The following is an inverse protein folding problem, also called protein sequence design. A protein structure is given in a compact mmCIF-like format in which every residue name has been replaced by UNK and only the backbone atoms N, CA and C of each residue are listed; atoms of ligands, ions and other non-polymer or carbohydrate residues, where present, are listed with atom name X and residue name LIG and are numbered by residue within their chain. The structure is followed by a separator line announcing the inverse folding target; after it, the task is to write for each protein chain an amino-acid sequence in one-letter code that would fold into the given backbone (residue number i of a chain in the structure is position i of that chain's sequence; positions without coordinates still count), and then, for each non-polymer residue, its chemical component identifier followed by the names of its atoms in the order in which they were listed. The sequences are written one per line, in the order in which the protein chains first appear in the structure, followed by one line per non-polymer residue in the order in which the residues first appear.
data_IF_741244028870
#
_entry.id   IF_741244028870
#
_cell.length_a   1.000
_cell.length_b   1.000
_cell.length_c   1.000
_cell.angle_alpha   90.00
_cell.angle_beta   90.00
_cell.angle_gamma   90.00
#
_symmetry.space_group_name_H-M   'P 1'
#
loop_
_entity.id
_entity.type
_entity.pdbx_description
1 polymer ?
#
# COMPACT_ATOMS: atom_id res chain seq x y z
N UNK A 1 4.83 37.87 -23.26
CA UNK A 1 5.45 36.20 -23.65
C UNK A 1 5.59 36.13 -22.16
N UNK A 2 7.38 36.43 -21.79
CA UNK A 2 7.81 36.34 -20.53
C UNK A 2 6.79 35.53 -19.17
N UNK A 3 5.97 36.47 -19.05
CA UNK A 3 4.67 36.20 -18.17
C UNK A 3 4.31 34.72 -18.05
N UNK A 4 3.92 34.63 -19.55
CA UNK A 4 3.00 33.38 -19.72
C UNK A 4 3.85 32.42 -19.52
N UNK A 5 5.37 32.48 -19.68
CA UNK A 5 6.49 31.17 -19.84
C UNK A 5 6.71 31.08 -18.28
N UNK A 6 7.00 32.27 -17.35
CA UNK A 6 7.25 31.86 -16.25
C UNK A 6 5.63 31.91 -15.19
N UNK A 7 5.03 31.55 -15.97
CA UNK A 7 3.48 31.07 -15.05
C UNK A 7 3.58 29.65 -15.63
N UNK A 8 3.99 29.09 -16.72
CA UNK A 8 3.83 27.91 -17.41
C UNK A 8 4.50 26.99 -16.71
N UNK A 9 6.18 27.67 -16.39
CA UNK A 9 7.24 27.16 -15.35
C UNK A 9 6.33 26.91 -14.05
N UNK A 10 5.84 27.71 -13.40
CA UNK A 10 5.27 27.67 -12.10
C UNK A 10 4.29 26.50 -11.80
N UNK A 11 3.51 26.14 -13.46
CA UNK A 11 2.42 25.37 -13.11
C UNK A 11 2.85 23.84 -13.10
N UNK A 12 3.86 23.85 -13.92
CA UNK A 12 4.54 23.07 -14.20
C UNK A 12 5.44 22.27 -13.35
N UNK A 13 5.64 22.96 -12.71
CA UNK A 13 6.47 22.80 -11.30
C UNK A 13 6.06 21.99 -10.26
N UNK A 14 4.79 22.78 -10.21
CA UNK A 14 3.78 22.18 -8.95
C UNK A 14 3.04 21.33 -9.24
N UNK A 15 2.41 20.88 -10.22
CA UNK A 15 2.54 19.24 -10.83
C UNK A 15 3.16 18.58 -10.57
N UNK A 16 4.43 18.27 -11.01
CA UNK A 16 5.90 17.57 -11.02
C UNK A 16 5.86 17.64 -9.44
N UNK A 17 6.12 18.31 -8.63
CA UNK A 17 6.15 18.13 -6.72
C UNK A 17 4.77 17.79 -6.52
N UNK A 18 3.49 17.52 -7.19
CA UNK A 18 2.56 16.38 -6.47
C UNK A 18 2.75 14.58 -7.06
N UNK A 19 3.78 14.62 -7.84
CA UNK A 19 3.77 13.77 -8.65
C UNK A 19 5.00 12.63 -8.41
N UNK A 20 6.22 13.71 -7.51
CA UNK A 20 7.24 13.13 -7.06
C UNK A 20 6.42 13.03 -5.38
N UNK A 21 5.78 13.53 -4.80
CA UNK A 21 5.42 13.03 -3.81
C UNK A 21 4.57 11.69 -3.45
N UNK A 22 3.34 11.36 -4.68
CA UNK A 22 2.65 10.72 -5.03
C UNK A 22 4.01 9.03 -5.22
N UNK A 23 5.11 9.44 -5.90
CA UNK A 23 6.25 8.65 -6.42
C UNK A 23 6.89 7.85 -5.18
N UNK A 24 6.69 8.90 -4.25
CA UNK A 24 7.91 8.61 -3.33
C UNK A 24 6.68 7.61 -2.05
N UNK A 25 5.64 8.17 -1.88
CA UNK A 25 4.52 7.28 -1.12
C UNK A 25 4.67 5.92 -1.38
N UNK A 26 4.18 5.53 -2.34
CA UNK A 26 4.58 4.53 -4.02
C UNK A 26 5.59 3.58 -3.45
N UNK A 27 6.88 3.93 -2.99
CA UNK A 27 8.23 3.31 -2.64
C UNK A 27 8.44 3.12 -1.45
N UNK A 28 7.59 3.93 -0.74
CA UNK A 28 7.41 3.64 0.21
C UNK A 28 6.52 1.97 1.18
N UNK A 29 5.84 2.63 0.79
CA UNK A 29 4.98 1.44 0.69
C UNK A 29 5.05 0.27 0.04
N UNK A 30 5.66 0.39 -0.99
CA UNK A 30 6.33 -1.04 -1.67
C UNK A 30 7.68 -1.94 -0.88
N UNK A 31 8.02 -1.19 -0.33
CA UNK A 31 9.20 -1.09 0.90
C UNK A 31 9.10 -1.66 2.32
N UNK A 32 7.83 -1.26 2.86
CA UNK A 32 7.15 -1.83 4.25
C UNK A 32 6.43 -2.65 4.00
N UNK A 33 5.77 -3.11 2.50
CA UNK A 33 4.66 -4.45 1.93
C UNK A 33 6.06 -5.34 2.29
N UNK A 34 7.28 -4.94 1.71
CA UNK A 34 8.59 -5.95 1.45
C UNK A 34 8.65 -6.61 3.30
N UNK A 35 8.87 -5.66 3.78
CA UNK A 35 9.20 -5.45 5.32
C UNK A 35 8.27 -6.90 5.83
N UNK A 36 7.27 -6.09 6.06
CA UNK A 36 5.71 -6.77 6.30
C UNK A 36 5.73 -8.26 6.11
N UNK A 37 6.26 -9.02 4.45
CA UNK A 37 6.03 -9.61 3.86
C UNK A 37 7.06 -11.42 4.70
N UNK A 38 8.38 -10.27 4.57
CA UNK A 38 9.25 -11.17 5.10
C UNK A 38 9.52 -11.07 6.72
N UNK A 39 8.97 -10.32 7.30
CA UNK A 39 8.49 -10.54 8.90
C UNK A 39 7.68 -11.54 9.35
N UNK A 40 6.43 -11.87 8.44
CA UNK A 40 5.17 -12.43 8.50
C UNK A 40 5.64 -14.21 7.98
N UNK A 41 6.38 -14.14 6.88
CA UNK A 41 7.15 -15.52 6.58
C UNK A 41 7.73 -16.10 7.53
N UNK A 42 8.88 -15.07 8.08
CA UNK A 42 9.45 -15.57 9.56
C UNK A 42 8.71 -16.04 10.41
N UNK A 43 7.57 -15.26 11.07
CA UNK A 43 6.66 -15.57 11.98
C UNK A 43 6.28 -17.25 11.62
N UNK A 44 5.81 -17.60 10.25
CA UNK A 44 4.58 -18.79 9.74
C UNK A 44 6.16 -19.80 10.26
N UNK A 45 7.44 -19.74 9.77
CA UNK A 45 8.06 -20.10 10.40
C UNK A 45 8.61 -20.70 11.72
N UNK A 46 8.27 -19.96 12.65
CA UNK A 46 8.75 -19.82 13.91
C UNK A 46 7.59 -20.63 14.87
N UNK A 47 6.48 -20.45 14.38
CA UNK A 47 5.02 -20.94 14.56
C UNK A 47 5.10 -22.37 14.44
N UNK A 48 5.33 -22.87 13.37
CA UNK A 48 5.97 -24.44 12.23
C UNK A 48 6.87 -24.89 13.49
N UNK A 49 7.67 -24.74 13.94
CA UNK A 49 8.73 -25.03 14.46
C UNK A 49 8.43 -25.11 16.39
N UNK A 50 7.00 -24.35 16.88
CA UNK A 50 6.62 -25.06 18.06
C UNK A 50 5.06 -25.31 18.18
N UNK A 51 3.94 -25.51 17.33
CA UNK A 51 2.77 -26.23 16.79
C UNK A 51 2.85 -26.86 15.75
N UNK A 52 2.34 -27.67 15.71
CA UNK A 52 1.35 -28.53 14.31
C UNK A 52 0.23 -27.27 13.60
N UNK A 53 0.82 -27.02 12.51
CA UNK A 53 -0.31 -25.82 12.04
C UNK A 53 -0.90 -26.83 10.92
N UNK A 54 -2.53 -26.68 10.74
CA UNK A 54 -2.87 -27.19 9.45
C UNK A 54 -2.90 -26.95 8.09
N UNK A 55 -2.29 -27.70 7.07
CA UNK A 55 -1.82 -27.78 5.89
C UNK A 55 -1.95 -26.23 4.86
N UNK A 56 -3.30 -25.72 5.50
CA UNK A 56 -3.90 -25.09 4.63
C UNK A 56 -3.50 -22.99 5.41
N UNK A 57 -3.12 -23.48 6.36
CA UNK A 57 -2.52 -22.66 7.63
C UNK A 57 -1.73 -21.54 6.61
N UNK A 58 -1.57 -20.58 6.66
CA UNK A 58 -0.71 -19.23 6.02
C UNK A 58 -0.85 -19.55 4.53
N UNK A 59 -1.67 -20.33 3.46
CA UNK A 59 -1.94 -20.42 2.43
C UNK A 59 -1.68 -19.75 1.38
N UNK A 60 -2.25 -18.74 2.04
CA UNK A 60 -2.02 -17.48 0.56
C UNK A 60 -0.71 -16.66 0.63
N UNK A 61 -0.02 -16.42 1.79
CA UNK A 61 1.42 -16.16 2.29
C UNK A 61 2.93 -16.58 1.20
N UNK A 62 2.47 -17.82 1.48
CA UNK A 62 3.07 -18.84 1.15
C UNK A 62 3.07 -19.22 -0.64
N UNK A 63 1.56 -19.12 -0.94
CA UNK A 63 1.42 -18.55 -2.65
C UNK A 63 2.85 -17.96 -2.89
N UNK A 64 2.05 -16.43 -2.39
CA UNK A 64 2.97 -15.52 -3.07
C UNK A 64 4.58 -15.09 -3.43
N UNK A 65 5.34 -16.50 -2.83
CA UNK A 65 6.55 -16.58 -3.25
C UNK A 65 6.77 -16.43 -4.80
N UNK A 66 5.73 -16.73 -5.85
CA UNK A 66 5.66 -17.64 -6.95
C UNK A 66 4.97 -16.72 -7.59
N UNK A 67 4.62 -15.09 -7.37
CA UNK A 67 3.88 -14.13 -7.89
C UNK A 67 4.44 -12.81 -8.16
N UNK A 68 4.95 -12.12 -9.41
CA UNK A 68 4.99 -10.87 -9.69
C UNK A 68 2.84 -10.71 -9.29
N UNK A 69 3.00 -9.54 -8.10
CA UNK A 69 1.84 -9.01 -7.90
C UNK A 69 1.67 -7.25 -7.33
N UNK A 70 1.04 -6.71 -8.01
CA UNK A 70 0.87 -5.40 -7.38
C UNK A 70 0.68 -5.24 -5.85
N UNK A 71 1.27 -3.93 -5.39
CA UNK A 71 1.21 -3.51 -4.23
C UNK A 71 -0.22 -3.43 -3.53
N UNK A 72 -1.30 -3.02 -4.03
CA UNK A 72 -2.54 -3.31 -3.75
C UNK A 72 -2.78 -4.96 -3.63
N UNK A 73 -2.78 -5.80 -4.37
CA UNK A 73 -2.67 -7.22 -4.09
C UNK A 73 -1.99 -7.41 -3.07
N UNK A 74 -0.93 -7.23 -3.11
CA UNK A 74 -0.01 -8.13 -1.68
C UNK A 74 -0.33 -7.71 -0.48
N UNK A 75 -0.74 -6.19 -0.60
CA UNK A 75 -1.11 -5.57 0.58
C UNK A 75 -2.08 -6.41 1.08
N UNK A 76 -3.30 -6.32 0.66
CA UNK A 76 -4.50 -6.96 0.89
C UNK A 76 -4.22 -8.22 1.31
N UNK A 77 -3.61 -9.25 0.70
CA UNK A 77 -3.18 -10.70 1.22
C UNK A 77 -2.12 -10.78 2.68
N UNK A 78 -1.20 -9.37 2.52
CA UNK A 78 -0.83 -9.36 4.00
C UNK A 78 -1.54 -8.97 5.12
N UNK A 79 -2.40 -8.51 4.86
CA UNK A 79 -3.61 -7.67 6.06
C UNK A 79 -4.42 -9.04 6.17
N UNK A 80 -4.98 -10.15 5.42
CA UNK A 80 -5.15 -11.14 5.92
C UNK A 80 -4.40 -12.04 6.16
N UNK A 81 -3.37 -12.38 5.77
CA UNK A 81 -2.26 -13.30 6.96
C UNK A 81 -1.66 -12.89 7.99
N UNK A 82 -2.05 -11.45 8.15
CA UNK A 82 -1.54 -10.88 9.84
C UNK A 82 -2.72 -10.89 10.54
N UNK A 83 -3.68 -11.14 10.07
CA UNK A 83 -5.14 -11.59 10.64
C UNK A 83 -5.06 -12.75 10.95
N UNK A 84 -5.21 -13.56 10.32
CA UNK A 84 -4.93 -15.35 10.66
C UNK A 84 -3.80 -15.18 11.44
N UNK A 85 -2.24 -14.31 11.51
CA UNK A 85 -1.17 -14.42 12.76
C UNK A 85 -2.06 -14.27 13.65
N UNK A 86 -2.27 -12.96 13.91
CA UNK A 86 -2.85 -12.34 15.73
C UNK A 86 -4.10 -13.62 15.97
N UNK A 87 -5.19 -13.94 15.34
CA UNK A 87 -5.79 -15.16 15.89
C UNK A 87 -5.10 -16.51 16.30
N UNK A 88 -4.17 -16.68 15.30
CA UNK A 88 -3.13 -17.91 15.84
C UNK A 88 -2.52 -17.45 17.25
N UNK A 89 -1.58 -16.44 17.29
CA UNK A 89 -0.93 -16.13 18.34
C UNK A 89 -1.91 -15.40 19.56
N UNK A 90 -2.98 -14.95 19.54
CA UNK A 90 -3.62 -14.68 20.52
C UNK A 90 -4.45 -15.74 21.17
N UNK A 91 -4.91 -16.67 20.44
CA UNK A 91 -5.16 -18.00 21.13
C UNK A 91 -4.69 -19.23 21.49
N UNK A 92 -2.92 -18.91 21.46
CA UNK A 92 -2.16 -19.81 21.87
C UNK A 92 -1.28 -19.35 23.19
N UNK A 93 -1.18 -19.90 24.31
CA UNK A 93 -0.49 -19.14 25.51
C UNK A 93 1.45 -19.50 25.03
N UNK A 94 1.49 -20.75 24.39
CA UNK A 94 2.90 -20.58 24.29
C UNK A 94 3.57 -20.21 22.39
N UNK A 95 3.00 -19.59 22.21
CA UNK A 95 3.06 -18.40 21.02
C UNK A 95 3.47 -16.83 21.90
N UNK A 96 2.44 -16.34 22.50
CA UNK A 96 2.73 -15.53 23.07
C UNK A 96 3.87 -15.01 24.45
N UNK A 97 4.15 -16.27 24.65
CA UNK A 97 5.37 -16.69 25.58
C UNK A 97 6.71 -16.75 25.00
N UNK A 98 6.79 -17.10 23.63
CA UNK A 98 7.65 -16.53 23.11
C UNK A 98 8.54 -15.26 22.70
N UNK A 99 9.55 -15.10 23.03
CA UNK A 99 10.27 -13.57 22.97
C UNK A 99 10.71 -13.30 20.97
N UNK A 100 10.62 -13.82 20.40
CA UNK A 100 10.97 -14.00 19.31
C UNK A 100 9.74 -13.51 18.33
N UNK A 101 8.43 -14.08 18.05
CA UNK A 101 7.09 -14.42 18.29
C UNK A 101 6.90 -12.72 18.65
N UNK A 102 7.11 -12.34 20.12
CA UNK A 102 6.78 -11.43 20.75
C UNK A 102 6.92 -10.27 19.95
N UNK A 103 8.35 -9.70 19.42
CA UNK A 103 9.40 -8.86 19.16
C UNK A 103 8.46 -9.02 17.62
N UNK A 104 8.38 -10.22 16.87
CA UNK A 104 8.07 -9.85 15.87
C UNK A 104 6.53 -9.03 15.87
N UNK A 105 5.81 -9.67 16.67
CA UNK A 105 4.02 -8.80 16.33
C UNK A 105 4.78 -7.37 16.61
N UNK A 106 5.35 -7.05 17.41
CA UNK A 106 6.02 -5.51 18.05
C UNK A 106 5.94 -4.78 16.76
N UNK A 107 7.32 -5.24 16.16
CA UNK A 107 7.17 -4.39 14.89
C UNK A 107 6.39 -5.01 13.04
N UNK A 108 5.54 -5.87 13.62
CA UNK A 108 4.26 -6.18 12.39
C UNK A 108 2.81 -4.88 12.73
N UNK A 109 3.12 -4.97 14.25
CA UNK A 109 2.51 -3.71 14.58
C UNK A 109 2.96 -2.45 13.51
N UNK A 110 4.07 -1.92 14.17
CA UNK A 110 4.84 -0.62 13.77
C UNK A 110 4.52 -0.59 12.25
N UNK A 111 4.72 -1.80 11.55
CA UNK A 111 4.98 -1.39 9.73
C UNK A 111 3.45 -1.33 9.64
N UNK A 112 2.44 -1.72 10.85
CA UNK A 112 1.26 -1.63 9.74
C UNK A 112 0.37 -0.40 9.98
N UNK A 113 0.88 0.58 11.35
CA UNK A 113 0.82 1.85 11.86
C UNK A 113 1.30 2.54 10.38
N UNK A 114 2.72 2.22 10.22
CA UNK A 114 3.50 3.05 8.86
C UNK A 114 2.35 2.96 7.61
N UNK A 115 1.81 2.10 7.47
CA UNK A 115 1.41 1.72 6.03
C UNK A 115 0.26 2.57 6.20
N UNK A 116 -0.65 2.38 7.22
CA UNK A 116 -1.54 3.18 7.37
C UNK A 116 -1.65 4.57 6.66
N UNK A 117 -0.10 5.15 7.74
CA UNK A 117 0.11 7.07 7.61
C UNK A 117 0.57 7.03 6.36
N UNK A 118 0.89 6.47 5.75
CA UNK A 118 1.70 6.01 3.73
C UNK A 118 0.43 5.98 3.13
N UNK A 119 -0.28 5.44 3.00
CA UNK A 119 -1.41 5.28 2.92
C UNK A 119 -2.90 6.36 2.57
N UNK A 120 -2.92 6.82 3.80
CA UNK A 120 -3.49 8.09 3.87
C UNK A 120 -2.67 9.41 3.10
N UNK A 121 -1.35 9.45 3.19
CA UNK A 121 -0.75 10.57 2.76
C UNK A 121 -0.41 10.14 1.18
N UNK A 122 -0.36 9.11 0.52
CA UNK A 122 -0.77 8.61 -0.22
C UNK A 122 -1.73 9.26 -1.45
N UNK A 123 -3.18 9.00 -0.56
CA UNK A 123 -4.41 8.92 -1.00
C UNK A 123 -4.50 10.85 -1.38
N UNK A 124 -4.44 11.29 0.10
CA UNK A 124 -4.41 13.14 0.04
C UNK A 124 -3.00 13.80 -1.97
N UNK A 125 -2.62 13.02 -1.21
CA UNK A 125 -1.27 13.48 -2.92
C UNK A 125 -2.19 13.47 -4.05
N UNK A 126 -2.23 11.91 -4.47
CA UNK A 126 -3.53 11.65 -5.60
C UNK A 126 -4.44 12.43 -5.51
N UNK A 127 -5.27 12.71 -4.32
CA UNK A 127 -6.15 14.08 -4.81
C UNK A 127 -6.33 15.26 -4.81
N UNK A 128 -4.87 15.79 -4.64
CA UNK A 128 -4.55 16.98 -5.21
C UNK A 128 -3.63 16.96 -6.43
N UNK A 129 -3.22 15.68 -6.88
CA UNK A 129 -2.32 15.63 -8.30
C UNK A 129 -3.85 15.20 -9.26
N UNK A 130 -5.18 14.64 -9.34
CA UNK A 130 -6.23 14.66 -10.13
C UNK A 130 -6.83 15.88 -9.92
N UNK A 131 -6.64 16.96 -9.21
CA UNK A 131 -7.38 17.73 -8.66
C UNK A 131 -6.47 18.96 -9.64
N UNK A 132 -5.66 19.38 -9.42
CA UNK A 132 -4.30 19.78 -10.39
C UNK A 132 -4.78 19.67 -12.30
N UNK A 133 -4.67 18.22 -12.53
CA UNK A 133 -4.71 17.72 -13.76
C UNK A 133 -6.21 17.98 -14.52
N UNK A 134 -7.20 18.40 -13.58
CA UNK A 134 -8.37 18.58 -13.90
C UNK A 134 -8.67 20.27 -14.18
N UNK A 135 -7.80 20.78 -13.27
CA UNK A 135 -8.16 22.72 -12.59
C UNK A 135 -7.41 23.26 -14.37
N UNK A 136 -8.21 24.34 -14.42
CA UNK A 136 -7.29 25.49 -15.16
C UNK A 136 -7.04 26.21 -14.13
N UNK A 137 -5.57 27.06 -14.44
CA UNK A 137 -4.72 26.48 -16.16
C UNK A 137 -4.23 25.51 -16.25
N UNK A 138 -3.92 24.71 -15.19
CA UNK A 138 -3.01 23.70 -15.06
C UNK A 138 -3.57 22.04 -15.72
N UNK A 139 -4.84 22.18 -16.13
CA UNK A 139 -5.47 20.97 -17.43
C UNK A 139 -5.10 21.40 -18.39
N UNK A 140 -4.76 22.95 -18.91
CA UNK A 140 -3.83 22.59 -20.42
C UNK A 140 -2.71 21.91 -20.09
N UNK A 141 -1.58 21.81 -18.75
CA UNK A 141 -0.41 21.47 -19.12
C UNK A 141 -0.79 20.10 -19.24
N UNK A 142 -1.74 19.30 -18.29
CA UNK A 142 -2.07 18.14 -18.15
C UNK A 142 -2.20 17.07 -19.62
N UNK A 143 -3.21 18.14 -20.64
CA UNK A 143 -3.44 17.56 -21.81
C UNK A 143 -2.18 17.70 -22.74
N UNK A 144 -1.41 18.54 -22.75
CA UNK A 144 -0.31 18.82 -23.94
C UNK A 144 0.61 16.99 -22.99
N UNK A 145 0.82 17.50 -21.80
CA UNK A 145 1.77 16.14 -20.84
C UNK A 145 0.95 15.02 -20.90
N UNK A 146 -0.23 14.46 -21.38
CA UNK A 146 -0.83 13.69 -21.38
C UNK A 146 -1.11 12.68 -20.23
N UNK A 147 -0.95 13.51 -19.26
CA UNK A 147 -1.39 13.12 -17.86
C UNK A 147 -3.03 12.56 -17.57
N UNK A 148 -3.00 11.83 -16.88
CA UNK A 148 -4.27 10.66 -16.82
C UNK A 148 -4.51 10.58 -15.16
N UNK A 149 -5.50 10.71 -14.62
CA UNK A 149 -6.11 10.15 -13.46
C UNK A 149 -5.21 9.46 -12.38
N UNK A 150 -4.84 9.28 -11.20
CA UNK A 150 -4.35 7.84 -10.92
C UNK A 150 -5.19 7.63 -9.79
N UNK A 151 -5.34 6.25 -9.50
CA UNK A 151 -6.56 5.72 -8.78
C UNK A 151 -6.16 5.95 -7.00
N UNK A 152 -6.99 5.85 -6.22
CA UNK A 152 -6.69 5.81 -5.05
C UNK A 152 -6.05 4.46 -4.69
N UNK A 153 -5.20 4.84 -3.47
CA UNK A 153 -5.12 3.51 -2.60
C UNK A 153 -6.53 2.76 -2.11
N UNK A 154 -7.07 1.62 -2.08
CA UNK A 154 -8.07 0.93 -1.50
C UNK A 154 -7.80 -0.36 -1.48
N UNK A 155 -7.58 -1.04 -0.45
CA UNK A 155 -7.84 -2.66 0.24
C UNK A 155 -9.09 -2.79 -0.35
N UNK A 156 -10.33 -2.41 -0.40
CA UNK A 156 -12.04 -3.46 -0.91
C UNK A 156 -11.06 -4.07 -2.27
N UNK A 157 -11.55 -4.73 -2.11
CA UNK A 157 -12.01 -5.75 -3.37
C UNK A 157 -12.55 -4.37 -4.05
N UNK A 158 -12.22 -4.17 -5.73
CA UNK A 158 -12.81 -3.90 -6.69
C UNK A 158 -13.16 -4.95 -8.03
N UNK A 159 -14.22 -5.43 -7.46
CA UNK A 159 -15.16 -6.07 -8.11
C UNK A 159 -15.61 -5.25 -9.55
N UNK A 160 -15.77 -5.42 -11.04
CA UNK A 160 -16.37 -4.81 -12.29
C UNK A 160 -17.28 -3.34 -11.66
N UNK A 161 -18.09 -3.89 -11.04
CA UNK A 161 -19.68 -3.01 -10.74
C UNK A 161 -18.58 -1.69 -10.19
N UNK A 162 -17.94 -1.87 -9.19
CA UNK A 162 -17.44 -0.32 -8.35
C UNK A 162 -17.10 0.96 -9.32
N UNK A 163 -16.96 0.34 -10.56
CA UNK A 163 -16.53 1.06 -11.53
C UNK A 163 -17.46 1.88 -12.28
N UNK A 164 -18.75 1.59 -12.51
CA UNK A 164 -20.16 2.29 -12.54
C UNK A 164 -20.45 3.20 -11.63
N UNK A 165 -20.11 3.11 -10.86
CA UNK A 165 -20.84 4.45 -9.94
C UNK A 165 -20.12 5.83 -10.10
N UNK A 166 -18.79 5.71 -10.42
CA UNK A 166 -18.09 7.04 -10.41
C UNK A 166 -18.38 7.81 -12.11
N UNK A 167 -19.35 7.05 -12.88
CA UNK A 167 -19.61 7.81 -13.93
C UNK A 167 -20.86 8.99 -13.92
N UNK A 168 -20.51 10.04 -13.06
CA UNK A 168 -20.95 11.33 -12.91
C UNK A 168 -20.74 11.89 -13.95
#
# INVERSE_FOLDING_TARGET
LILVAITYISLYNKINETIIRVDEAESRIDNNLRDKYDLLNRCVSLIRNIIELDENAFKDIIKLRARKISNFDLDRTLVSSYTEFLSLYDSNKTLRENDELYKANKQLELIDDELTTLRNYYNANITEYNKLIKKFPTNIIAKIKKYKERPFYDLKDRTDDDYEDFKL
#
